data_IF_229177273872
#
_entry.id   IF_229177273872
#
_cell.length_a   1.000
_cell.length_b   1.000
_cell.length_c   1.000
_cell.angle_alpha   90.00
_cell.angle_beta   90.00
_cell.angle_gamma   90.00
#
_symmetry.space_group_name_H-M   'P 1'
#
loop_
_entity.id
_entity.type
_entity.pdbx_description
1 polymer ?
#
# COMPACT_ATOMS: atom_id res chain seq x y z
N UNK A 1 -74.40 47.78 -56.95
CA UNK A 1 -74.35 47.61 -55.12
C UNK A 1 -74.11 45.89 -55.53
N UNK A 2 -74.62 44.70 -56.27
CA UNK A 2 -74.60 43.28 -56.32
C UNK A 2 -72.83 42.87 -56.51
N UNK A 3 -72.48 43.61 -57.35
CA UNK A 3 -70.78 43.70 -57.82
C UNK A 3 -69.64 43.40 -56.28
N UNK A 4 -70.17 44.94 -55.61
CA UNK A 4 -69.32 44.83 -54.33
C UNK A 4 -69.22 43.76 -53.54
N UNK A 5 -70.73 43.05 -53.32
CA UNK A 5 -71.29 42.22 -52.48
C UNK A 5 -70.25 40.91 -52.72
N UNK A 6 -70.29 40.65 -54.02
CA UNK A 6 -69.43 39.96 -54.76
C UNK A 6 -67.75 39.67 -54.59
N UNK A 7 -67.21 40.89 -54.84
CA UNK A 7 -66.30 41.28 -54.34
C UNK A 7 -65.19 40.67 -53.16
N UNK A 8 -66.13 41.02 -51.96
CA UNK A 8 -65.74 40.90 -50.48
C UNK A 8 -66.33 39.58 -50.07
N UNK A 9 -66.59 39.07 -50.84
CA UNK A 9 -66.92 37.39 -50.05
C UNK A 9 -65.75 36.35 -51.01
N UNK A 10 -65.20 37.10 -52.34
CA UNK A 10 -64.31 36.63 -53.07
C UNK A 10 -62.66 36.71 -52.36
N UNK A 11 -63.32 37.79 -51.58
CA UNK A 11 -61.18 38.11 -50.94
C UNK A 11 -61.71 37.22 -49.14
N UNK A 12 -62.93 37.18 -48.93
CA UNK A 12 -62.82 36.13 -47.80
C UNK A 12 -61.96 34.82 -47.74
N UNK A 13 -63.07 33.80 -49.18
CA UNK A 13 -62.81 32.77 -49.59
C UNK A 13 -61.08 32.50 -50.40
N UNK A 14 -60.81 33.55 -50.18
CA UNK A 14 -59.21 33.59 -50.83
C UNK A 14 -58.17 33.60 -49.32
N UNK A 15 -58.73 34.59 -49.01
CA UNK A 15 -57.91 34.28 -47.28
C UNK A 15 -58.08 33.12 -46.70
N UNK A 16 -58.84 32.68 -46.19
CA UNK A 16 -59.20 31.34 -45.58
C UNK A 16 -58.72 30.04 -46.33
N UNK A 17 -58.56 30.27 -47.44
CA UNK A 17 -57.90 28.91 -48.01
C UNK A 17 -56.41 29.18 -48.34
N UNK A 18 -55.44 30.71 -48.44
CA UNK A 18 -54.11 30.98 -47.43
C UNK A 18 -54.16 30.44 -45.68
N UNK A 19 -55.15 30.82 -45.13
CA UNK A 19 -54.35 30.84 -44.12
C UNK A 19 -54.83 28.93 -43.38
N UNK A 20 -55.57 28.39 -43.91
CA UNK A 20 -55.13 26.45 -44.48
C UNK A 20 -54.03 26.28 -44.87
N UNK A 21 -53.69 26.88 -45.97
CA UNK A 21 -52.48 26.44 -46.14
C UNK A 21 -51.06 26.82 -45.20
N UNK A 22 -51.03 28.02 -44.85
CA UNK A 22 -50.47 28.35 -43.57
C UNK A 22 -50.15 27.54 -42.36
N UNK A 23 -51.27 27.09 -41.84
CA UNK A 23 -51.30 26.10 -40.50
C UNK A 23 -50.91 24.50 -41.15
N UNK A 24 -51.29 24.34 -42.38
CA UNK A 24 -50.72 22.99 -43.08
C UNK A 24 -49.19 22.70 -43.38
N UNK A 25 -48.33 23.93 -43.42
CA UNK A 25 -47.03 23.82 -43.80
C UNK A 25 -46.67 23.91 -42.54
N UNK A 26 -46.97 24.86 -41.40
CA UNK A 26 -46.90 25.10 -40.36
C UNK A 26 -47.02 23.98 -39.55
N UNK A 27 -47.46 23.01 -39.52
CA UNK A 27 -48.05 21.35 -39.39
C UNK A 27 -47.08 20.60 -40.10
N UNK A 28 -46.72 20.35 -41.00
CA UNK A 28 -45.89 19.81 -41.43
C UNK A 28 -44.49 20.09 -40.90
N UNK A 29 -44.14 20.78 -40.45
CA UNK A 29 -43.03 21.74 -40.37
C UNK A 29 -42.71 21.22 -39.02
N UNK A 30 -43.78 21.21 -38.12
CA UNK A 30 -43.96 20.81 -36.49
C UNK A 30 -43.83 19.06 -36.98
N UNK A 31 -44.20 18.28 -37.96
CA UNK A 31 -44.11 16.94 -37.69
C UNK A 31 -42.34 16.47 -38.36
N UNK A 32 -41.82 17.21 -39.12
CA UNK A 32 -40.39 17.31 -39.40
C UNK A 32 -39.51 17.33 -38.42
N UNK A 33 -39.70 18.34 -37.54
CA UNK A 33 -39.15 18.70 -36.15
C UNK A 33 -39.09 17.34 -35.42
N UNK A 34 -40.48 16.76 -34.70
CA UNK A 34 -40.88 15.69 -34.22
C UNK A 34 -39.95 14.76 -34.92
N UNK A 35 -39.97 14.21 -35.65
CA UNK A 35 -39.29 13.43 -35.88
C UNK A 35 -37.56 13.67 -36.00
N UNK A 36 -37.61 14.44 -36.42
CA UNK A 36 -35.97 14.39 -35.81
C UNK A 36 -35.75 14.48 -34.72
N UNK A 37 -36.44 14.80 -33.73
CA UNK A 37 -35.69 15.16 -32.27
C UNK A 37 -36.07 13.89 -31.91
N UNK A 38 -37.46 12.55 -32.78
CA UNK A 38 -37.46 11.60 -31.73
C UNK A 38 -36.10 11.16 -32.32
N UNK A 39 -35.77 10.61 -33.35
CA UNK A 39 -34.67 9.94 -34.02
C UNK A 39 -32.88 10.25 -32.63
N UNK A 40 -33.20 11.59 -33.03
CA UNK A 40 -32.23 12.43 -31.82
C UNK A 40 -32.54 11.26 -30.54
N UNK A 41 -33.54 11.27 -29.90
CA UNK A 41 -33.94 10.52 -28.85
C UNK A 41 -33.06 8.76 -28.54
N UNK A 42 -33.49 8.27 -29.84
CA UNK A 42 -33.38 7.24 -30.23
C UNK A 42 -31.91 6.87 -30.01
N UNK A 43 -30.97 8.20 -30.78
CA UNK A 43 -29.90 7.83 -30.77
C UNK A 43 -28.80 7.84 -29.64
N UNK A 44 -29.34 8.83 -28.57
CA UNK A 44 -28.99 9.51 -27.43
C UNK A 44 -29.29 8.04 -26.05
N UNK A 45 -30.45 7.70 -26.70
CA UNK A 45 -30.69 5.99 -25.48
C UNK A 45 -30.02 5.01 -25.79
N UNK A 46 -29.40 4.74 -27.68
CA UNK A 46 -28.69 3.65 -27.58
C UNK A 46 -27.05 4.10 -27.59
N UNK A 47 -26.87 5.31 -27.27
CA UNK A 47 -25.38 6.04 -26.81
C UNK A 47 -25.36 6.10 -24.96
N UNK A 48 -26.53 5.78 -24.71
CA UNK A 48 -26.41 5.98 -22.98
C UNK A 48 -26.45 4.14 -22.89
N UNK A 49 -27.21 3.40 -23.43
CA UNK A 49 -26.70 1.49 -23.31
C UNK A 49 -25.39 1.20 -23.89
N UNK A 50 -24.68 1.77 -24.61
CA UNK A 50 -23.35 2.06 -24.75
C UNK A 50 -22.62 2.24 -23.56
N UNK A 51 -22.88 3.44 -22.75
CA UNK A 51 -22.12 3.58 -21.61
C UNK A 51 -21.99 3.04 -20.83
N UNK A 52 -23.55 2.55 -20.51
CA UNK A 52 -24.17 1.85 -19.15
C UNK A 52 -23.17 0.23 -19.27
N UNK A 53 -23.16 -0.42 -20.47
CA UNK A 53 -22.11 -1.62 -20.84
C UNK A 53 -20.89 -1.25 -20.62
N UNK A 54 -19.87 -0.25 -21.10
CA UNK A 54 -19.08 0.26 -20.54
C UNK A 54 -18.47 0.42 -19.58
N UNK A 55 -19.51 1.02 -18.61
CA UNK A 55 -19.55 0.89 -16.89
C UNK A 55 -19.50 -0.19 -16.35
N UNK A 56 -20.57 -1.04 -16.92
CA UNK A 56 -20.29 -2.45 -16.42
C UNK A 56 -19.38 -3.39 -16.78
N UNK A 57 -18.37 -3.42 -17.39
CA UNK A 57 -17.13 -3.42 -18.15
C UNK A 57 -15.65 -3.14 -16.62
N UNK A 58 -16.00 -1.81 -16.61
CA UNK A 58 -15.06 -1.61 -16.17
C UNK A 58 -15.17 -1.54 -14.41
N UNK A 59 -16.44 -1.78 -13.82
CA UNK A 59 -16.70 -2.34 -12.32
C UNK A 59 -16.06 -3.82 -12.47
N UNK A 60 -17.01 -4.75 -13.39
CA UNK A 60 -16.01 -6.04 -13.01
C UNK A 60 -14.88 -5.82 -13.31
N UNK A 61 -13.82 -5.17 -14.08
CA UNK A 61 -12.25 -4.73 -13.94
C UNK A 61 -11.85 -4.10 -12.63
N UNK A 62 -12.29 -3.74 -12.01
CA UNK A 62 -11.60 -2.81 -11.15
C UNK A 62 -11.84 -3.80 -9.77
N UNK A 63 -13.13 -4.94 -9.63
CA UNK A 63 -13.04 -5.92 -8.70
C UNK A 63 -12.13 -6.85 -8.98
N UNK A 64 -12.13 -7.49 -10.33
CA UNK A 64 -10.63 -7.96 -10.44
C UNK A 64 -9.57 -7.42 -9.93
N UNK A 65 -8.79 -6.20 -10.19
CA UNK A 65 -7.50 -5.78 -10.18
C UNK A 65 -7.84 -5.65 -7.86
N UNK A 66 -8.90 -5.11 -7.01
CA UNK A 66 -8.75 -5.52 -5.86
C UNK A 66 -8.87 -6.36 -5.51
N UNK A 67 -9.17 -7.84 -5.92
CA UNK A 67 -9.10 -9.42 -5.24
C UNK A 67 -7.55 -9.22 -5.97
N UNK A 68 -6.88 -9.01 -7.19
CA UNK A 68 -5.66 -9.18 -6.98
C UNK A 68 -4.78 -8.68 -6.30
N UNK A 69 -5.01 -7.08 -5.87
CA UNK A 69 -4.45 -6.88 -4.66
C UNK A 69 -4.36 -7.62 -3.18
N UNK A 70 -5.29 -7.49 -3.09
CA UNK A 70 -5.56 -7.90 -1.65
C UNK A 70 -4.85 -9.58 -2.19
N UNK A 71 -4.68 -10.19 -2.89
CA UNK A 71 -3.67 -11.51 -2.97
C UNK A 71 -2.42 -11.28 -2.75
N UNK A 72 -2.14 -9.99 -3.53
CA UNK A 72 -0.82 -9.46 -3.44
C UNK A 72 -0.21 -9.12 -1.89
N UNK A 73 -1.35 -8.14 -1.23
CA UNK A 73 -1.20 -7.99 -0.38
C UNK A 73 -0.75 -9.55 1.17
N UNK A 74 -1.48 -10.15 0.93
CA UNK A 74 -1.50 -11.62 1.60
C UNK A 74 -0.24 -12.24 1.51
N UNK A 75 0.52 -12.55 -0.30
CA UNK A 75 1.59 -12.47 -0.43
C UNK A 75 2.83 -12.39 0.53
N UNK A 76 2.80 -10.72 0.59
CA UNK A 76 3.48 -10.00 1.32
C UNK A 76 3.87 -10.15 2.95
N UNK A 77 2.64 -9.97 3.35
CA UNK A 77 2.38 -10.45 4.82
C UNK A 77 2.72 -12.12 5.25
N UNK A 78 3.04 -13.56 4.18
CA UNK A 78 3.87 -14.16 4.49
C UNK A 78 5.23 -14.31 4.19
N UNK A 79 5.58 -13.28 3.24
CA UNK A 79 6.89 -12.80 3.05
C UNK A 79 7.37 -12.02 4.54
N UNK A 80 6.93 -11.43 5.38
CA UNK A 80 7.54 -10.93 6.27
C UNK A 80 7.91 -11.86 7.57
N UNK A 81 6.69 -12.47 7.53
CA UNK A 81 6.48 -13.51 8.87
C UNK A 81 7.83 -15.08 8.59
N UNK A 82 8.01 -15.06 7.10
CA UNK A 82 9.13 -15.99 6.97
C UNK A 82 10.02 -14.95 7.26
N UNK A 83 10.97 -13.96 7.03
CA UNK A 83 11.94 -13.04 7.18
C UNK A 83 12.20 -12.92 8.43
N UNK A 84 11.03 -12.71 9.17
CA UNK A 84 11.44 -12.66 10.97
C UNK A 84 11.40 -13.93 11.25
N UNK A 85 10.97 -15.09 10.61
CA UNK A 85 11.58 -16.69 11.08
C UNK A 85 12.78 -16.94 11.08
N UNK A 86 13.07 -16.38 9.95
CA UNK A 86 15.03 -16.69 9.09
C UNK A 86 15.93 -15.91 10.22
N UNK A 87 15.47 -14.15 10.30
CA UNK A 87 15.78 -13.30 11.66
C UNK A 87 16.15 -14.42 13.06
N UNK A 88 14.59 -15.03 13.81
CA UNK A 88 15.02 -15.66 14.89
C UNK A 88 15.93 -17.07 14.57
N UNK A 89 16.09 -17.91 13.64
CA UNK A 89 16.65 -18.79 13.06
C UNK A 89 18.10 -18.47 13.13
N UNK A 90 18.14 -17.52 12.24
CA UNK A 90 20.13 -16.89 13.19
C UNK A 90 20.46 -16.79 14.23
N UNK A 91 19.49 -15.74 15.24
CA UNK A 91 19.91 -15.22 16.52
C UNK A 91 20.24 -16.56 17.37
N UNK A 92 19.37 -17.62 16.71
CA UNK A 92 19.21 -19.10 17.75
C UNK A 92 20.77 -19.84 16.95
N UNK A 93 21.02 -19.45 15.99
CA UNK A 93 22.01 -20.37 15.18
C UNK A 93 23.59 -19.89 16.06
N UNK A 94 23.39 -18.09 15.99
CA UNK A 94 24.73 -17.07 16.55
C UNK A 94 24.93 -17.74 18.29
N UNK A 95 23.97 -17.93 18.66
CA UNK A 95 23.44 -18.36 20.38
C UNK A 95 23.90 -19.63 20.89
N UNK A 96 24.27 -20.81 19.37
CA UNK A 96 24.48 -21.69 19.51
C UNK A 96 26.45 -21.76 19.46
N UNK A 97 26.77 -21.24 18.37
CA UNK A 97 27.89 -20.75 17.97
C UNK A 97 29.01 -20.49 18.99
N UNK A 98 28.53 -19.46 19.68
CA UNK A 98 29.44 -19.00 20.92
C UNK A 98 29.21 -19.29 22.05
N UNK A 99 28.00 -20.32 22.05
CA UNK A 99 28.27 -22.05 23.55
C UNK A 99 29.11 -22.47 23.22
N UNK A 100 29.30 -22.89 21.99
CA UNK A 100 30.03 -24.32 21.28
C UNK A 100 31.67 -23.78 21.62
N UNK A 101 31.63 -22.12 21.14
CA UNK A 101 32.99 -21.90 21.42
C UNK A 101 33.78 -21.59 23.06
N UNK A 102 32.55 -21.32 23.22
CA UNK A 102 32.64 -21.18 25.11
C UNK A 102 33.41 -22.50 25.77
N UNK A 103 32.46 -23.30 25.60
CA UNK A 103 32.90 -24.88 25.74
C UNK A 103 34.45 -25.13 25.09
N UNK A 104 34.51 -25.18 23.86
CA UNK A 104 36.22 -24.99 23.53
C UNK A 104 37.15 -24.65 24.23
N UNK A 105 36.99 -23.24 24.61
CA UNK A 105 38.06 -22.63 25.95
C UNK A 105 37.63 -23.67 26.57
N UNK A 106 36.89 -23.85 27.40
CA UNK A 106 37.21 -24.22 28.86
C UNK A 106 37.32 -25.53 28.65
N UNK A 107 37.64 -26.63 27.59
CA UNK A 107 38.07 -27.56 27.29
C UNK A 107 39.82 -27.84 27.14
N UNK A 108 39.70 -26.38 26.05
CA UNK A 108 41.38 -25.83 26.28
C UNK A 108 42.05 -25.95 27.43
N UNK A 109 41.61 -25.01 28.48
CA UNK A 109 41.97 -24.66 30.01
C UNK A 109 41.87 -25.83 30.40
N UNK A 110 41.14 -27.04 30.10
CA UNK A 110 41.43 -27.96 31.09
C UNK A 110 42.21 -29.07 30.70
N UNK A 111 43.12 -29.03 29.80
CA UNK A 111 43.21 -30.14 29.20
C UNK A 111 44.88 -28.83 29.12
N UNK A 112 45.34 -28.18 29.44
CA UNK A 112 46.77 -27.55 29.33
C UNK A 112 46.44 -27.42 31.17
N UNK A 113 45.65 -27.27 31.99
CA UNK A 113 45.74 -27.69 33.68
C UNK A 113 46.18 -28.94 33.76
N UNK A 114 45.75 -29.59 33.37
CA UNK A 114 45.99 -31.46 33.55
C UNK A 114 47.05 -31.54 32.79
N UNK A 115 47.59 -31.21 31.98
CA UNK A 115 49.61 -31.25 31.07
C UNK A 115 50.00 -30.56 32.33
N UNK A 116 49.99 -29.32 32.79
CA UNK A 116 51.02 -28.69 33.50
C UNK A 116 50.96 -29.55 35.37
N UNK A 117 49.83 -30.12 35.64
CA UNK A 117 49.97 -30.70 37.00
C UNK A 117 50.38 -32.13 36.76
N UNK A 118 50.56 -32.75 35.82
CA UNK A 118 51.03 -33.89 35.00
C UNK A 118 52.63 -33.93 34.87
N UNK A 119 52.99 -32.49 34.57
CA UNK A 119 54.37 -32.52 34.17
C UNK A 119 55.10 -31.83 35.98
N UNK A 120 54.09 -31.05 37.01
CA UNK A 120 54.58 -31.03 38.18
C UNK A 120 54.95 -32.23 38.87
N UNK A 121 54.12 -33.19 38.49
CA UNK A 121 54.38 -34.46 39.24
C UNK A 121 55.24 -35.60 38.48
N UNK A 122 55.50 -35.57 37.39
CA UNK A 122 56.81 -35.94 36.61
C UNK A 122 58.12 -35.40 37.28
N UNK A 123 58.10 -34.62 37.25
CA UNK A 123 59.28 -33.81 38.20
C UNK A 123 59.62 -33.69 39.65
N UNK A 124 58.78 -34.03 40.23
CA UNK A 124 58.62 -34.25 41.74
C UNK A 124 59.06 -35.71 41.84
N UNK A 125 58.50 -36.81 40.97
CA UNK A 125 59.01 -37.98 41.14
C UNK A 125 60.23 -38.15 40.45
N UNK A 126 61.09 -37.15 39.60
CA UNK A 126 62.23 -37.15 38.90
C UNK A 126 63.23 -37.39 40.45
N UNK A 127 63.07 -36.14 41.11
CA UNK A 127 63.38 -35.34 42.28
C UNK A 127 63.68 -36.47 43.55
N UNK A 128 62.34 -36.98 43.49
CA UNK A 128 62.43 -38.03 45.03
C UNK A 128 63.60 -39.65 44.16
N UNK A 129 63.53 -39.40 43.60
CA UNK A 129 64.69 -40.66 42.62
C UNK A 129 66.32 -40.13 42.39
N UNK A 130 66.09 -38.64 42.94
CA UNK A 130 67.83 -38.58 43.12
C UNK A 130 67.94 -38.42 44.85
N UNK A 131 67.24 -38.72 45.57
CA UNK A 131 67.23 -38.64 46.82
C UNK A 131 67.34 -40.01 48.00
N UNK A 132 66.79 -41.01 46.77
CA UNK A 132 66.58 -42.25 47.29
C UNK A 132 67.03 -43.48 46.28
N UNK A 133 68.58 -43.25 46.30
CA UNK A 133 70.09 -44.49 46.30
C UNK A 133 70.13 -45.08 47.55
N UNK A 134 69.20 -45.57 48.50
CA UNK A 134 69.37 -46.50 49.55
C UNK A 134 68.07 -46.92 49.74
N UNK A 135 67.84 -48.76 49.64
CA UNK A 135 67.11 -49.54 50.14
C UNK A 135 65.93 -49.49 49.20
N UNK A 136 65.69 -51.35 48.89
CA UNK A 136 64.58 -52.27 48.66
C UNK A 136 63.70 -52.14 48.59
N UNK A 137 63.08 -53.52 47.67
CA UNK A 137 62.43 -54.35 47.68
C UNK A 137 60.63 -53.79 48.38
N UNK A 138 59.79 -53.82 47.50
CA UNK A 138 58.74 -54.86 47.69
C UNK A 138 57.74 -54.74 46.75
N UNK A 139 57.60 -55.97 46.42
CA UNK A 139 56.19 -56.24 45.47
C UNK A 139 54.88 -55.58 46.55
N UNK A 140 53.52 -54.81 45.30
CA UNK A 140 52.55 -55.48 45.33
C UNK A 140 51.64 -54.66 44.46
N UNK A 141 50.50 -55.86 44.21
CA UNK A 141 49.18 -55.51 43.57
C UNK A 141 48.15 -54.56 43.64
N UNK A 142 47.49 -53.44 42.63
CA UNK A 142 46.71 -52.67 43.30
C UNK A 142 45.79 -53.09 42.02
N UNK A 143 44.27 -53.55 42.87
CA UNK A 143 43.49 -54.42 42.11
C UNK A 143 42.70 -52.69 41.64
N UNK A 144 42.08 -53.04 40.63
CA UNK A 144 41.25 -52.02 39.65
C UNK A 144 39.49 -52.15 40.45
N UNK A 145 38.98 -51.39 41.15
CA UNK A 145 37.86 -51.14 41.90
C UNK A 145 36.91 -50.47 40.75
N UNK A 146 35.86 -51.14 40.24
CA UNK A 146 34.73 -50.23 39.51
C UNK A 146 33.96 -49.71 40.40
N UNK A 147 34.02 -48.21 40.54
CA UNK A 147 33.15 -47.59 41.64
C UNK A 147 31.56 -47.37 40.67
N UNK A 148 30.81 -47.61 40.59
CA UNK A 148 29.36 -47.13 40.52
C UNK A 148 28.76 -45.91 39.56
N UNK A 149 28.24 -46.06 38.77
CA UNK A 149 27.47 -44.90 37.99
C UNK A 149 26.60 -44.09 38.90
N UNK A 150 26.68 -43.01 38.85
CA UNK A 150 25.31 -41.86 39.79
C UNK A 150 24.22 -42.00 38.93
N UNK A 151 23.37 -42.32 38.83
CA UNK A 151 21.78 -42.07 38.56
C UNK A 151 21.74 -40.55 38.12
N UNK A 152 21.67 -40.35 36.86
CA UNK A 152 20.63 -38.56 36.56
C UNK A 152 19.19 -38.71 37.47
N UNK A 153 19.68 -38.39 38.32
CA UNK A 153 18.43 -37.48 39.02
C UNK A 153 18.28 -35.96 38.00
N UNK A 154 16.65 -36.58 37.28
CA UNK A 154 15.79 -35.24 36.64
C UNK A 154 15.19 -34.61 37.49
N UNK A 155 15.05 -33.36 38.05
CA UNK A 155 14.23 -32.77 38.93
C UNK A 155 12.75 -32.42 38.28
N UNK A 156 11.52 -33.50 39.01
CA UNK A 156 10.43 -33.32 38.28
C UNK A 156 9.33 -32.13 38.87
N UNK A 157 10.37 -30.97 38.23
CA UNK A 157 9.25 -29.65 38.60
C UNK A 157 7.92 -29.12 37.87
N UNK A 158 7.24 -29.74 37.01
CA UNK A 158 5.83 -29.46 36.91
C UNK A 158 5.13 -29.11 37.99
N UNK A 159 4.49 -27.71 38.10
CA UNK A 159 3.96 -27.66 39.45
C UNK A 159 3.31 -26.63 38.63
N UNK A 160 1.81 -27.41 38.81
CA UNK A 160 0.38 -26.58 38.48
C UNK A 160 0.66 -25.12 38.58
N UNK A 161 0.17 -24.50 37.66
CA UNK A 161 -0.19 -23.08 36.98
C UNK A 161 -1.48 -23.13 38.03
N UNK A 162 -1.96 -22.12 38.44
CA UNK A 162 -3.30 -21.60 39.35
C UNK A 162 -3.82 -21.51 38.11
N UNK A 163 -5.36 -22.04 38.36
CA UNK A 163 -6.58 -21.32 37.26
C UNK A 163 -6.92 -20.14 38.09
N UNK A 164 -6.32 -19.21 37.74
CA UNK A 164 -6.93 -17.94 37.94
C UNK A 164 -8.22 -17.52 37.71
N UNK A 165 -9.49 -17.18 38.16
CA UNK A 165 -10.80 -16.89 37.90
C UNK A 165 -11.05 -15.44 37.00
N UNK A 166 -10.76 -15.36 35.78
CA UNK A 166 -11.72 -14.43 35.09
C UNK A 166 -13.02 -13.99 35.53
N UNK A 167 -12.78 -13.05 36.51
CA UNK A 167 -14.28 -12.29 37.35
C UNK A 167 -13.40 -11.17 37.85
N UNK A 168 -12.97 -10.25 37.03
CA UNK A 168 -12.73 -8.50 37.52
C UNK A 168 -12.20 -7.69 36.26
N UNK A 169 -12.40 -7.58 35.23
CA UNK A 169 -11.94 -6.85 34.30
C UNK A 169 -12.85 -5.95 33.07
N UNK A 170 -14.14 -5.81 33.72
CA UNK A 170 -14.62 -4.57 33.16
C UNK A 170 -14.79 -3.40 34.08
N UNK A 171 -13.55 -3.11 34.96
CA UNK A 171 -13.77 -2.23 35.48
C UNK A 171 -12.56 -1.18 35.50
N UNK A 172 -11.60 -1.58 34.86
CA UNK A 172 -10.02 -0.94 34.17
C UNK A 172 -10.18 0.27 33.01
N UNK A 173 -11.40 -0.08 32.06
CA UNK A 173 -11.20 0.72 31.30
C UNK A 173 -11.91 1.96 30.56
N UNK A 174 -12.71 2.43 31.72
CA UNK A 174 -13.47 3.68 31.86
C UNK A 174 -12.73 4.39 32.77
N UNK A 175 -11.96 4.55 33.85
CA UNK A 175 -10.83 5.33 34.72
C UNK A 175 -9.72 5.49 33.36
N UNK A 176 -9.28 4.96 32.91
CA UNK A 176 -7.93 5.22 31.66
C UNK A 176 -8.36 6.03 30.53
N UNK A 177 -9.67 5.84 30.28
CA UNK A 177 -10.48 6.90 29.33
C UNK A 177 -10.72 8.38 29.88
N UNK A 178 -10.99 8.46 30.82
CA UNK A 178 -10.53 10.22 31.21
C UNK A 178 -9.35 10.40 31.96
N UNK A 179 -8.48 9.78 32.04
CA UNK A 179 -7.26 10.07 32.47
C UNK A 179 -6.18 10.64 31.04
N UNK A 180 -6.82 10.20 29.78
CA UNK A 180 -6.10 10.28 28.71
C UNK A 180 -6.65 11.89 27.81
N UNK A 181 -8.20 12.10 28.31
CA UNK A 181 -8.48 13.17 27.77
C UNK A 181 -7.90 14.71 28.54
N UNK A 182 -7.45 14.27 29.59
CA UNK A 182 -6.86 15.51 30.43
C UNK A 182 -5.17 15.80 30.30
N UNK A 183 -4.55 15.14 29.48
CA UNK A 183 -3.13 15.27 28.85
C UNK A 183 -2.98 15.55 27.58
N UNK A 184 -4.15 15.93 27.13
CA UNK A 184 -3.88 16.26 25.55
C UNK A 184 -4.26 17.97 25.12
N UNK A 185 -4.42 18.65 26.07
CA UNK A 185 -4.35 20.03 26.13
C UNK A 185 -3.41 20.66 26.23
N UNK A 186 -1.95 20.57 26.66
CA UNK A 186 -0.75 21.51 27.02
C UNK A 186 0.48 20.60 26.10
N UNK A 187 0.42 19.62 25.36
CA UNK A 187 1.92 19.52 24.67
C UNK A 187 2.01 20.39 23.21
N UNK A 188 3.17 21.02 23.30
CA UNK A 188 3.80 22.26 22.41
C UNK A 188 4.33 21.57 21.34
N UNK A 189 4.70 20.17 21.67
CA UNK A 189 5.30 18.84 20.24
C UNK A 189 4.51 18.50 19.54
N UNK A 190 2.82 18.79 20.03
CA UNK A 190 2.35 17.67 18.92
C UNK A 190 1.49 19.04 18.04
N UNK A 191 1.43 20.44 18.30
CA UNK A 191 1.05 21.42 17.05
C UNK A 191 2.55 21.34 16.06
N UNK A 192 3.66 21.31 16.81
CA UNK A 192 4.95 21.24 15.42
C UNK A 192 4.73 20.29 14.95
N UNK A 193 4.60 19.20 14.88
CA UNK A 193 4.68 18.11 14.02
C UNK A 193 2.97 17.95 13.20
N UNK A 194 1.89 18.33 13.19
CA UNK A 194 0.71 18.46 13.12
C UNK A 194 1.13 19.73 11.94
N UNK A 195 1.29 21.00 12.39
CA UNK A 195 2.32 21.79 11.59
C UNK A 195 3.35 21.65 10.31
N UNK A 196 4.47 20.58 10.88
CA UNK A 196 4.94 20.35 9.92
C UNK A 196 4.67 19.13 8.80
N UNK A 197 4.06 17.87 9.24
CA UNK A 197 3.23 17.87 8.67
C UNK A 197 2.37 18.57 6.95
N UNK A 198 1.77 19.26 7.74
CA UNK A 198 0.41 20.18 6.75
C UNK A 198 1.62 20.94 5.77
N UNK A 199 2.86 21.06 6.44
CA UNK A 199 3.67 22.36 5.64
C UNK A 199 4.43 21.63 4.55
N UNK A 200 4.93 19.59 4.87
CA UNK A 200 5.61 19.16 3.85
C UNK A 200 4.48 18.42 2.64
N UNK A 201 3.34 18.46 3.05
CA UNK A 201 2.17 18.30 2.22
C UNK A 201 1.96 19.00 1.25
N UNK A 202 1.70 20.47 2.02
CA UNK A 202 1.61 21.62 0.92
C UNK A 202 2.61 22.02 0.07
N UNK A 203 3.81 21.70 0.37
CA UNK A 203 5.37 21.72 -0.43
C UNK A 203 5.26 20.36 -1.58
N UNK A 204 4.64 19.75 -1.44
CA UNK A 204 4.79 18.64 -2.20
C UNK A 204 3.44 18.67 -3.10
N UNK A 205 2.37 19.58 -3.07
CA UNK A 205 1.47 19.66 -3.78
C UNK A 205 1.80 21.25 -4.54
N UNK A 206 2.69 22.07 -4.20
CA UNK A 206 3.05 22.99 -5.17
C UNK A 206 4.36 22.28 -6.09
N UNK A 207 4.96 21.28 -5.83
CA UNK A 207 6.08 21.16 -6.86
C UNK A 207 5.39 19.82 -7.68
N UNK A 208 4.12 19.41 -7.35
CA UNK A 208 3.20 18.50 -8.87
C UNK A 208 2.35 19.80 -9.50
N UNK A 209 2.40 20.83 -8.57
CA UNK A 209 1.36 21.42 -9.41
C UNK A 209 2.53 22.10 -10.39
N UNK A 210 3.84 22.72 -10.50
CA UNK A 210 5.00 23.38 -11.08
C UNK A 210 4.75 22.46 -11.98
N UNK A 211 5.32 20.95 -12.07
CA UNK A 211 5.42 19.44 -12.73
C UNK A 211 4.42 19.90 -14.40
N UNK A 212 3.15 20.25 -13.60
CA UNK A 212 1.87 19.58 -14.51
C UNK A 212 2.38 21.21 -15.26
N UNK A 213 2.25 21.87 -14.79
CA UNK A 213 2.51 23.38 -15.44
C UNK A 213 3.60 23.46 -16.71
N UNK A 214 4.41 22.82 -16.30
CA UNK A 214 5.79 22.85 -16.93
C UNK A 214 5.35 21.54 -18.46
N UNK A 215 4.56 20.37 -18.28
CA UNK A 215 3.90 19.53 -19.41
C UNK A 215 2.92 20.03 -19.81
N UNK A 216 1.98 20.69 -19.35
CA UNK A 216 0.83 21.59 -19.94
C UNK A 216 1.55 22.57 -20.79
N UNK A 217 2.43 23.22 -20.89
CA UNK A 217 3.59 24.43 -22.00
C UNK A 217 3.95 23.36 -22.48
N UNK A 218 4.89 22.60 -21.94
CA UNK A 218 5.43 21.45 -23.58
C UNK A 218 4.27 21.06 -24.46
N UNK A 219 3.33 20.75 -24.11
CA UNK A 219 1.75 20.16 -25.10
C UNK A 219 1.40 21.39 -26.34
N UNK A 220 1.40 22.60 -25.09
CA UNK A 220 0.87 23.87 -25.96
C UNK A 220 2.12 23.97 -26.92
N UNK A 221 3.37 23.93 -26.52
CA UNK A 221 4.44 23.86 -27.54
C UNK A 221 4.09 22.90 -28.77
N UNK A 222 4.14 21.93 -28.41
CA UNK A 222 3.92 20.55 -29.81
C UNK A 222 2.60 21.10 -30.73
N UNK A 223 1.36 22.05 -30.04
CA UNK A 223 0.21 21.98 -30.52
C UNK A 223 0.33 23.09 -31.56
N UNK A 224 0.79 24.11 -31.37
CA UNK A 224 1.54 24.90 -31.99
C UNK A 224 2.21 25.09 -33.41
N UNK A 225 2.65 23.88 -33.06
CA UNK A 225 3.24 23.07 -34.70
C UNK A 225 2.42 22.45 -35.58
N UNK A 226 1.22 22.33 -35.58
CA UNK A 226 0.00 21.89 -35.87
C UNK A 226 -1.22 22.95 -36.33
N UNK A 227 -0.73 24.41 -36.65
CA UNK A 227 -1.80 25.42 -37.32
C UNK A 227 -3.10 24.78 -38.40
N UNK A 228 -3.90 25.07 -37.70
CA UNK A 228 -5.40 24.62 -39.14
C UNK A 228 -5.44 25.02 -40.08
N UNK A 229 -4.37 25.97 -40.22
CA UNK A 229 -4.33 26.33 -42.03
C UNK A 229 -3.34 25.33 -42.50
N UNK A 230 -3.12 24.19 -42.21
CA UNK A 230 -1.76 23.67 -42.59
C UNK A 230 -1.96 21.79 -42.39
N UNK A 231 -3.04 21.36 -41.78
CA UNK A 231 -3.74 20.25 -41.85
C UNK A 231 -4.30 19.55 -43.04
N UNK A 232 -3.26 19.03 -44.29
CA UNK A 232 -4.00 18.73 -45.25
C UNK A 232 -3.78 17.18 -45.22
N UNK A 233 -3.08 16.38 -44.06
CA UNK A 233 -3.24 15.21 -44.03
C UNK A 233 -3.65 14.50 -42.62
N UNK A 234 -4.73 13.51 -43.12
CA UNK A 234 -5.43 12.75 -41.68
C UNK A 234 -4.40 12.62 -40.74
N UNK A 235 -3.26 12.32 -40.90
CA UNK A 235 -2.31 11.63 -39.39
C UNK A 235 -1.87 12.73 -39.22
N UNK A 236 -2.49 13.94 -39.59
CA UNK A 236 -1.91 15.60 -38.90
C UNK A 236 -3.24 15.69 -38.01
N UNK A 237 -4.08 15.66 -38.51
CA UNK A 237 -5.22 16.28 -37.89
C UNK A 237 -5.26 15.12 -36.41
N UNK A 238 -5.54 13.93 -36.47
CA UNK A 238 -5.73 12.92 -35.03
C UNK A 238 -4.44 12.75 -34.15
N UNK A 239 -3.11 13.32 -34.55
CA UNK A 239 -2.23 14.19 -33.77
C UNK A 239 -2.69 15.23 -33.33
N UNK A 240 -3.12 16.27 -33.81
CA UNK A 240 -3.36 17.25 -32.99
C UNK A 240 -4.38 17.26 -32.39
N UNK A 241 -5.41 16.15 -32.46
CA UNK A 241 -6.63 15.59 -31.65
C UNK A 241 -6.11 15.14 -30.20
N UNK A 242 -4.98 14.21 -30.72
CA UNK A 242 -4.59 13.51 -29.27
C UNK A 242 -3.75 14.69 -28.11
N UNK A 243 -3.33 15.57 -28.71
CA UNK A 243 -2.46 16.75 -28.20
C UNK A 243 -3.57 17.73 -27.93
N UNK A 244 -4.66 18.04 -27.97
CA UNK A 244 -5.70 18.73 -27.64
C UNK A 244 -6.32 18.17 -26.64
N UNK A 245 -6.99 16.66 -26.42
CA UNK A 245 -7.20 15.84 -26.08
C UNK A 245 -6.22 15.82 -23.88
N UNK A 246 -4.93 15.51 -24.88
CA UNK A 246 -3.79 15.46 -24.17
C UNK A 246 -3.77 16.73 -22.91
N UNK A 247 -3.73 18.09 -23.72
CA UNK A 247 -3.96 18.60 -22.53
C UNK A 247 -5.17 19.52 -21.83
N UNK A 248 -6.31 19.08 -22.24
CA UNK A 248 -7.87 19.11 -21.49
C UNK A 248 -7.51 18.54 -20.13
N UNK A 249 -7.00 16.62 -20.35
CA UNK A 249 -6.85 16.24 -19.24
C UNK A 249 -5.79 16.92 -18.18
N UNK A 250 -4.29 17.50 -18.69
CA UNK A 250 -3.40 18.17 -17.89
C UNK A 250 -4.42 19.57 -17.26
N UNK A 251 -4.87 20.50 -17.91
CA UNK A 251 -5.84 21.08 -17.15
C UNK A 251 -6.89 20.76 -16.25
N UNK A 252 -7.72 19.75 -16.22
CA UNK A 252 -8.36 18.82 -15.53
C UNK A 252 -7.47 18.75 -13.92
N UNK A 253 -6.25 18.10 -14.15
CA UNK A 253 -5.50 17.84 -13.31
C UNK A 253 -4.82 19.11 -12.32
N UNK A 254 -4.40 19.82 -12.96
CA UNK A 254 -3.96 21.22 -12.37
C UNK A 254 -5.04 21.99 -11.73
N UNK A 255 -6.77 21.69 -12.18
CA UNK A 255 -7.49 22.32 -11.39
C UNK A 255 -8.11 21.84 -10.24
N UNK A 256 -7.90 20.56 -10.44
CA UNK A 256 -7.81 19.82 -8.63
C UNK A 256 -7.21 19.95 -7.61
N UNK A 257 -5.83 20.06 -8.31
CA UNK A 257 -4.34 20.15 -6.69
C UNK A 257 -4.44 21.76 -6.78
N UNK A 258 -4.77 22.72 -7.83
CA UNK A 258 -5.37 24.34 -7.22
C UNK A 258 -6.31 24.14 -6.08
N UNK A 259 -7.67 23.36 -6.00
CA UNK A 259 -8.67 22.90 -4.93
C UNK A 259 -8.16 22.81 -4.15
N UNK A 260 -7.04 21.37 -4.13
CA UNK A 260 -6.42 20.89 -2.83
C UNK A 260 -5.91 22.05 -2.11
N UNK A 261 -4.26 22.76 -2.75
CA UNK A 261 -3.70 23.90 -2.40
C UNK A 261 -4.88 25.05 -1.52
N UNK A 262 -5.50 24.71 -1.99
CA UNK A 262 -7.16 26.06 -1.25
C UNK A 262 -7.33 25.52 -0.75
N UNK A 263 -8.06 24.40 -0.16
CA UNK A 263 -8.37 23.69 0.76
C UNK A 263 -7.45 23.77 1.71
N UNK A 264 -6.09 23.40 2.13
CA UNK A 264 -5.25 23.34 2.86
C UNK A 264 -4.29 24.80 3.39
N UNK A 265 -4.56 25.67 2.46
CA UNK A 265 -4.51 27.24 3.36
C UNK A 265 -5.94 27.31 4.44
#
# INVERSE_FOLDING_TARGET
>A
MNLLIQFKSIKSIQNNSRIKLYEENKMEVFKQKEKSYQEKIKNFQQEIQKLNQLIKKQQKENETIKNQFKNQELKIQKLQNLNQNQKNLIENLKKKLINKNQIQKQKEKIQTQNGNKFQKNQISNQKNNYSQKSNKNSQNQVKLNNQKNPKKNIPKNFQKNPKSGTKKILTKNQQEKEMKKKKIEENPQKKTNEENFKNKTMKELLQNLDKLNEQKEMIDSKLRKYPSSNLRKITQIKQKEQFENELEKKEKEINKIKLEIRRRK
#
